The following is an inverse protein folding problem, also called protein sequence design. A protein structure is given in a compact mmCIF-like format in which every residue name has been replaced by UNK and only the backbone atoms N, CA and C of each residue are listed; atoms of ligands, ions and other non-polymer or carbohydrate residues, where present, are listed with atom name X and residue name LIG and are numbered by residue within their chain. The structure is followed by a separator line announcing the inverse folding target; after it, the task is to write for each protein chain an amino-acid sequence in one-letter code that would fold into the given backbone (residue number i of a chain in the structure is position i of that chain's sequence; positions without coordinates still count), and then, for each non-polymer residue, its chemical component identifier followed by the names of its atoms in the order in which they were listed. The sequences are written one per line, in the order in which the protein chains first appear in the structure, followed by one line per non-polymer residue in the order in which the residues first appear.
data_IF_984933816764
#
_entry.id   IF_984933816764
#
_cell.length_a   1.000
_cell.length_b   1.000
_cell.length_c   1.000
_cell.angle_alpha   90.00
_cell.angle_beta   90.00
_cell.angle_gamma   90.00
#
_symmetry.space_group_name_H-M   'P 1'
#
loop_
_entity.id
_entity.type
_entity.pdbx_description
1 polymer ?
#
# COMPACT_ATOMS: atom_id res chain seq x y z
N UNK A 1 -17.57 -26.25 -25.40
CA UNK A 1 -18.27 -24.94 -24.86
C UNK A 1 -18.72 -24.46 -23.71
N UNK A 2 -18.83 -26.12 -22.20
CA UNK A 2 -18.57 -25.70 -21.49
C UNK A 2 -17.11 -25.33 -20.63
N UNK A 3 -15.91 -25.81 -20.77
CA UNK A 3 -14.67 -25.49 -21.06
C UNK A 3 -14.13 -24.18 -21.34
N UNK A 4 -14.75 -23.62 -22.33
CA UNK A 4 -14.67 -22.24 -22.56
C UNK A 4 -14.79 -21.12 -21.87
N UNK A 5 -16.04 -21.56 -20.98
CA UNK A 5 -16.94 -20.94 -20.44
C UNK A 5 -16.37 -20.60 -18.81
N UNK A 6 -15.95 -21.88 -18.42
CA UNK A 6 -15.17 -22.30 -17.18
C UNK A 6 -13.44 -21.23 -16.95
N UNK A 7 -12.63 -21.58 -18.36
CA UNK A 7 -11.79 -20.66 -18.60
C UNK A 7 -12.07 -19.18 -18.39
N UNK A 8 -12.99 -18.45 -19.28
CA UNK A 8 -13.38 -17.33 -18.76
C UNK A 8 -13.99 -16.85 -17.97
N UNK A 9 -14.90 -17.59 -16.77
CA UNK A 9 -14.68 -17.70 -15.38
C UNK A 9 -13.71 -17.35 -14.72
N UNK A 10 -12.94 -18.32 -14.68
CA UNK A 10 -11.53 -17.88 -14.01
C UNK A 10 -10.86 -17.40 -14.11
N UNK A 11 -10.75 -16.45 -15.48
CA UNK A 11 -9.81 -14.70 -15.94
C UNK A 11 -10.52 -14.11 -15.21
N UNK A 12 -12.10 -14.10 -14.97
CA UNK A 12 -12.56 -12.93 -14.62
C UNK A 12 -12.01 -13.04 -12.86
N UNK A 13 -12.02 -13.98 -12.50
CA UNK A 13 -11.73 -14.31 -10.81
C UNK A 13 -10.42 -13.56 -10.72
N UNK A 14 -9.15 -13.95 -11.29
CA UNK A 14 -8.32 -14.00 -11.90
C UNK A 14 -7.94 -12.40 -11.66
N UNK A 15 -8.76 -11.25 -12.45
CA UNK A 15 -8.77 -9.70 -12.92
C UNK A 15 -9.54 -9.21 -12.03
N UNK A 16 -10.57 -9.92 -10.99
CA UNK A 16 -11.01 -9.39 -9.95
C UNK A 16 -10.12 -9.29 -8.86
N UNK A 17 -9.17 -10.48 -8.74
CA UNK A 17 -8.31 -10.82 -7.40
C UNK A 17 -7.38 -9.48 -8.06
N UNK A 18 -7.09 -9.10 -8.60
CA UNK A 18 -5.76 -7.98 -9.55
C UNK A 18 -6.54 -6.63 -9.44
N UNK A 19 -7.41 -6.85 -9.16
CA UNK A 19 -7.93 -5.08 -9.18
C UNK A 19 -8.01 -5.02 -7.77
N UNK A 20 -8.18 -6.22 -7.12
CA UNK A 20 -8.60 -5.78 -5.59
C UNK A 20 -7.37 -5.57 -4.28
N UNK A 21 -6.02 -5.91 -5.05
CA UNK A 21 -4.44 -6.12 -4.76
C UNK A 21 -4.38 -4.78 -5.20
N UNK A 22 -4.65 -4.11 -6.19
CA UNK A 22 -3.93 -3.38 -6.60
C UNK A 22 -4.59 -1.68 -6.20
N UNK A 23 -6.08 -2.22 -5.84
CA UNK A 23 -6.81 -0.79 -5.02
C UNK A 23 -6.35 -0.80 -3.34
N UNK A 24 -6.29 -1.83 -2.74
CA UNK A 24 -5.91 -2.08 -1.62
C UNK A 24 -4.06 -1.66 -1.49
N UNK A 25 -3.20 -2.13 -2.07
CA UNK A 25 -2.12 -1.67 -2.28
C UNK A 25 -1.53 0.07 -2.84
N UNK A 26 -2.50 0.36 -3.69
CA UNK A 26 -2.05 1.17 -4.06
C UNK A 26 -3.14 2.63 -3.23
N UNK A 27 -4.41 2.15 -2.60
CA UNK A 27 -5.17 3.24 -1.51
C UNK A 27 -4.38 3.24 -0.35
N UNK A 28 -3.41 2.24 -0.17
CA UNK A 28 -2.87 2.13 1.24
C UNK A 28 -2.01 2.93 0.69
N UNK A 29 -1.05 3.22 -0.29
CA UNK A 29 0.57 4.12 -0.51
C UNK A 29 -0.34 5.23 -0.75
N UNK A 30 -1.15 5.64 -0.99
CA UNK A 30 -1.66 7.15 -1.34
C UNK A 30 -1.82 7.28 0.33
N UNK A 31 -2.59 6.88 0.69
CA UNK A 31 -3.03 7.13 2.22
C UNK A 31 -1.65 7.27 3.25
N UNK A 32 -0.43 6.17 2.92
CA UNK A 32 0.64 6.41 3.75
C UNK A 32 1.58 7.67 2.83
N UNK A 33 1.21 7.94 2.03
CA UNK A 33 2.56 9.13 1.44
C UNK A 33 2.74 10.19 2.63
N UNK A 34 1.74 11.15 3.52
CA UNK A 34 2.54 11.63 4.03
C UNK A 34 3.63 11.15 4.95
N UNK A 35 2.83 10.20 5.74
CA UNK A 35 4.07 9.23 6.43
C UNK A 35 5.78 8.72 5.73
N UNK A 36 5.46 8.48 4.90
CA UNK A 36 6.98 8.30 3.72
C UNK A 36 7.69 9.72 3.29
N UNK A 37 6.95 10.59 3.51
CA UNK A 37 7.22 12.08 3.12
C UNK A 37 8.32 12.60 4.48
N UNK A 38 7.80 12.47 5.67
CA UNK A 38 8.21 12.65 7.00
C UNK A 38 9.82 11.49 7.28
N UNK A 39 9.24 10.58 7.19
CA UNK A 39 10.61 9.25 7.02
C UNK A 39 11.69 10.03 6.33
N UNK A 40 11.43 10.37 4.99
CA UNK A 40 12.68 10.77 4.05
C UNK A 40 13.22 11.83 4.82
N UNK A 41 12.25 13.05 4.78
CA UNK A 41 12.89 13.90 5.72
C UNK A 41 13.66 13.66 7.02
N UNK A 42 13.21 12.78 7.94
CA UNK A 42 13.91 12.16 9.03
C UNK A 42 15.52 11.62 8.66
N UNK A 43 15.34 10.53 7.44
CA UNK A 43 16.22 10.08 7.00
C UNK A 43 17.23 10.99 6.35
N UNK A 44 17.34 12.40 5.86
CA UNK A 44 18.27 12.79 5.23
C UNK A 44 18.54 13.82 6.33
N UNK A 45 17.62 14.30 7.25
CA UNK A 45 18.39 15.14 8.44
C UNK A 45 19.05 14.01 9.43
N UNK A 46 18.96 12.84 9.70
CA UNK A 46 19.61 11.82 10.52
C UNK A 46 20.82 11.06 9.99
N UNK A 47 20.22 10.68 8.78
CA UNK A 47 21.48 9.67 8.18
C UNK A 47 20.91 8.18 8.71
N UNK A 48 19.78 8.06 9.47
CA UNK A 48 19.52 6.61 10.08
C UNK A 48 18.47 6.18 9.70
N UNK A 49 18.64 4.85 9.22
CA UNK A 49 17.25 4.62 8.75
C UNK A 49 16.64 3.85 9.72
N UNK A 50 16.91 3.70 10.94
CA UNK A 50 16.23 3.18 12.65
C UNK A 50 15.12 4.26 12.87
N UNK A 51 15.65 5.58 12.64
CA UNK A 51 14.71 6.78 12.90
C UNK A 51 14.09 7.08 12.09
N UNK A 52 14.20 7.13 10.64
CA UNK A 52 13.67 7.21 9.62
C UNK A 52 12.19 6.29 9.61
N UNK A 53 12.55 4.98 9.96
CA UNK A 53 11.43 3.90 10.08
C UNK A 53 10.75 4.16 11.12
N UNK A 54 11.37 4.48 12.59
CA UNK A 54 10.05 5.33 13.57
C UNK A 54 9.41 6.39 13.07
N UNK A 55 9.79 7.35 12.72
CA UNK A 55 9.10 8.45 12.29
C UNK A 55 8.08 8.16 11.11
N UNK A 56 8.17 7.15 10.38
CA UNK A 56 7.32 6.49 9.38
C UNK A 56 6.13 5.89 10.20
N UNK A 57 6.86 4.91 11.13
CA UNK A 57 5.32 4.03 11.26
C UNK A 57 4.76 4.72 12.34
N UNK A 58 5.08 5.79 13.20
CA UNK A 58 4.15 7.06 14.07
C UNK A 58 3.71 7.53 13.96
N UNK A 59 4.28 8.50 12.72
CA UNK A 59 3.06 9.00 11.26
C UNK A 59 2.28 8.39 10.86
N UNK A 60 2.35 6.83 10.34
CA UNK A 60 0.98 6.19 10.05
C UNK A 60 0.33 5.45 10.84
N UNK A 61 0.65 5.76 12.12
CA UNK A 61 -0.62 4.97 13.10
C UNK A 61 -1.50 6.71 13.26
N UNK A 62 -0.62 7.41 13.18
CA UNK A 62 -1.29 8.69 13.95
C UNK A 62 -2.39 8.86 12.85
N UNK A 63 -2.25 8.73 11.33
CA UNK A 63 -2.88 9.18 10.25
C UNK A 63 -4.03 8.31 10.03
N UNK A 64 -3.89 6.67 10.77
CA UNK A 64 -4.45 5.59 10.90
C UNK A 64 -5.44 6.31 11.73
N UNK A 65 -5.24 7.01 13.01
CA UNK A 65 -5.95 7.17 13.98
C UNK A 65 -7.01 8.54 14.21
N UNK A 66 -6.10 9.26 13.04
CA UNK A 66 -7.36 10.53 12.51
C UNK A 66 -7.79 10.29 11.19
N UNK A 67 -7.85 9.86 10.55
CA UNK A 67 -8.84 9.25 9.45
C UNK A 67 -10.20 9.02 9.83
#
# INVERSE_FOLDING_TARGET
MIVGLLALLLFLVLVAIGIIILVLVIGSLILFFPATIVALVVLLLTGSWLFAGAAFLVTAIIMIVLK
#
